data_IF_820445245306
#
_entry.id   IF_820445245306
#
_cell.length_a   1.000
_cell.length_b   1.000
_cell.length_c   1.000
_cell.angle_alpha   90.00
_cell.angle_beta   90.00
_cell.angle_gamma   90.00
#
_symmetry.space_group_name_H-M   'P 1'
#
loop_
_entity.id
_entity.type
_entity.pdbx_description
1 polymer ?
#
# COMPACT_ATOMS: atom_id res chain seq x y z
N UNK A 1 -8.29 27.41 11.61
CA UNK A 1 -7.44 27.27 10.46
C UNK A 1 -6.35 26.23 10.20
N UNK A 2 -6.31 25.05 9.83
CA UNK A 2 -4.92 24.25 9.91
C UNK A 2 -4.56 24.46 8.54
N UNK A 3 -3.07 24.55 9.17
CA UNK A 3 -2.04 24.39 8.11
C UNK A 3 -1.27 23.11 8.23
N UNK A 4 -0.69 22.64 7.18
CA UNK A 4 -0.03 21.16 6.63
C UNK A 4 0.95 21.22 5.65
N UNK A 5 2.48 21.08 6.16
CA UNK A 5 3.54 21.06 5.22
C UNK A 5 4.14 19.27 5.49
N UNK A 6 4.97 19.06 3.82
CA UNK A 6 5.70 18.00 3.97
C UNK A 6 6.82 18.35 3.67
N UNK A 7 7.81 17.73 4.47
CA UNK A 7 9.73 18.84 4.44
C UNK A 7 10.03 17.38 3.84
N UNK A 8 11.01 18.49 2.86
CA UNK A 8 12.56 17.21 1.63
C UNK A 8 13.24 17.69 1.84
N UNK A 9 14.81 17.06 1.88
CA UNK A 9 15.96 17.32 2.13
C UNK A 9 16.76 17.31 0.29
N UNK A 10 17.27 18.66 -0.04
CA UNK A 10 18.22 18.96 -1.24
C UNK A 10 19.50 19.33 -0.75
N UNK A 11 19.96 20.07 -0.18
CA UNK A 11 21.00 20.82 -0.59
C UNK A 11 22.31 20.35 -0.06
N UNK A 12 23.76 21.15 0.00
CA UNK A 12 25.24 20.38 0.27
C UNK A 12 25.36 21.08 1.73
N UNK A 13 24.73 21.88 2.33
CA UNK A 13 24.84 22.48 3.55
C UNK A 13 24.25 20.91 4.70
N UNK A 14 23.29 20.11 4.43
CA UNK A 14 22.97 18.81 4.76
C UNK A 14 24.08 17.89 5.11
N UNK A 15 24.97 18.05 3.93
CA UNK A 15 26.02 17.22 4.41
C UNK A 15 26.52 17.52 6.16
N UNK A 16 26.96 18.48 6.34
CA UNK A 16 27.62 18.80 7.87
C UNK A 16 26.65 18.56 8.91
N UNK A 17 25.44 19.05 8.51
CA UNK A 17 24.15 19.13 9.87
C UNK A 17 24.05 17.15 10.06
N UNK A 18 23.70 16.23 9.30
CA UNK A 18 23.75 14.92 9.59
C UNK A 18 25.05 14.35 9.41
N UNK A 19 25.99 14.65 8.77
CA UNK A 19 27.65 14.19 9.32
C UNK A 19 27.94 14.26 10.89
N UNK A 20 27.53 15.29 11.60
CA UNK A 20 27.61 15.99 12.62
C UNK A 20 26.83 15.03 13.92
N UNK A 21 25.74 14.61 12.83
CA UNK A 21 24.57 14.12 14.13
C UNK A 21 24.72 12.71 14.15
N UNK A 22 25.39 12.43 13.05
CA UNK A 22 25.97 10.48 12.33
C UNK A 22 27.46 10.24 12.75
N UNK A 23 28.42 11.60 12.85
CA UNK A 23 29.71 11.05 13.84
C UNK A 23 29.24 11.27 15.22
N UNK A 24 28.39 11.79 15.50
CA UNK A 24 28.08 12.01 17.39
C UNK A 24 27.30 10.67 18.16
N UNK A 25 26.65 9.76 17.17
CA UNK A 25 25.94 9.16 17.37
C UNK A 25 26.42 7.34 16.79
N UNK A 26 27.26 8.31 15.94
CA UNK A 26 27.75 6.28 15.35
C UNK A 26 29.31 6.67 15.04
N UNK A 27 30.28 5.88 16.49
CA UNK A 27 31.81 6.72 16.70
C UNK A 27 32.61 6.30 15.49
N UNK A 28 33.08 6.99 14.33
CA UNK A 28 34.00 6.71 13.49
C UNK A 28 33.63 5.81 12.38
N UNK A 29 33.08 4.44 12.60
CA UNK A 29 33.18 3.48 11.52
C UNK A 29 32.07 2.84 11.17
N UNK A 30 30.47 3.45 11.82
CA UNK A 30 29.42 2.68 11.52
C UNK A 30 28.47 3.19 10.49
N UNK A 31 29.22 3.69 9.67
CA UNK A 31 28.32 4.17 8.31
C UNK A 31 28.55 3.16 7.26
N UNK A 32 29.38 2.28 7.29
CA UNK A 32 28.89 1.40 6.48
C UNK A 32 27.55 0.61 5.91
N UNK A 33 26.79 1.12 5.49
CA UNK A 33 25.78 0.53 4.60
C UNK A 33 25.72 0.16 3.28
N UNK A 34 25.99 -0.81 3.31
CA UNK A 34 26.89 -1.08 1.82
C UNK A 34 25.41 -2.03 0.90
N UNK A 35 24.87 -0.91 -0.23
CA UNK A 35 24.94 -0.94 -1.56
C UNK A 35 23.99 -1.74 -2.04
N UNK A 36 22.64 -1.20 -3.01
CA UNK A 36 22.07 -1.53 -3.85
C UNK A 36 22.72 -2.26 -5.48
N UNK A 37 23.00 -3.16 -5.93
CA UNK A 37 23.01 -3.88 -6.88
C UNK A 37 22.35 -3.52 -8.23
N UNK A 38 22.78 -2.45 -8.79
CA UNK A 38 22.05 -1.85 -10.20
C UNK A 38 22.70 -2.19 -11.06
N UNK A 39 21.85 -3.31 -12.53
CA UNK A 39 21.97 -3.78 -13.33
C UNK A 39 22.22 -3.06 -15.03
N UNK A 40 22.67 -2.19 -15.49
CA UNK A 40 22.22 -1.14 -16.14
C UNK A 40 22.70 -2.71 -17.70
N UNK A 41 22.46 -3.34 -18.14
CA UNK A 41 22.29 -4.20 -19.23
C UNK A 41 23.38 -5.96 -18.82
N UNK A 42 22.90 -6.63 -19.71
CA UNK A 42 23.38 -7.79 -19.49
C UNK A 42 24.76 -8.24 -19.25
N UNK A 43 25.63 -7.29 -19.76
CA UNK A 43 27.46 -7.47 -19.75
C UNK A 43 28.02 -6.58 -19.16
N UNK A 44 27.10 -5.36 -18.23
CA UNK A 44 27.97 -4.88 -17.37
C UNK A 44 28.44 -5.35 -16.09
N UNK A 45 29.87 -5.33 -15.25
CA UNK A 45 29.69 -5.53 -13.90
C UNK A 45 28.97 -4.83 -13.05
N UNK A 46 28.35 -5.37 -11.99
CA UNK A 46 27.92 -4.54 -11.08
C UNK A 46 28.50 -3.51 -10.55
N UNK A 47 28.43 -2.50 -10.21
CA UNK A 47 29.19 -1.40 -9.54
C UNK A 47 28.86 -1.34 -8.03
N UNK A 48 29.29 -0.76 -6.98
CA UNK A 48 29.22 -1.22 -5.57
C UNK A 48 28.96 0.72 -5.19
N UNK A 49 27.92 0.77 -4.86
CA UNK A 49 27.34 2.57 -4.39
C UNK A 49 27.34 2.45 -2.93
N UNK A 50 27.63 3.20 -2.45
CA UNK A 50 27.29 4.11 -1.32
C UNK A 50 26.31 5.05 -0.75
N UNK A 51 25.53 5.57 0.10
CA UNK A 51 23.71 6.13 0.44
C UNK A 51 25.06 7.28 1.15
N UNK A 52 25.73 8.55 0.60
CA UNK A 52 25.86 9.71 0.96
C UNK A 52 24.73 10.53 2.20
N UNK A 53 23.67 9.89 2.02
CA UNK A 53 22.91 10.62 2.88
C UNK A 53 21.68 9.72 3.57
N UNK A 54 20.84 9.84 4.55
CA UNK A 54 20.16 9.36 5.19
C UNK A 54 19.06 8.80 4.10
N UNK A 55 18.90 7.42 4.04
CA UNK A 55 17.86 6.68 3.42
C UNK A 55 16.46 6.52 4.06
N UNK A 56 15.50 6.02 2.73
CA UNK A 56 14.31 5.65 3.15
C UNK A 56 13.74 4.53 3.33
N UNK A 57 13.36 3.57 4.21
CA UNK A 57 13.43 2.57 4.74
C UNK A 57 14.55 1.74 5.71
N UNK A 58 15.27 2.57 6.56
CA UNK A 58 16.42 2.45 7.47
C UNK A 58 15.44 2.53 8.62
N UNK A 59 15.29 1.84 9.78
CA UNK A 59 14.23 2.10 10.91
C UNK A 59 14.88 3.41 11.85
N UNK A 60 16.34 3.33 11.52
CA UNK A 60 16.83 4.92 12.48
C UNK A 60 16.57 6.19 12.14
N UNK A 61 16.10 6.08 10.84
CA UNK A 61 16.23 7.40 9.45
C UNK A 61 15.11 8.28 10.40
N UNK A 62 13.77 7.72 10.69
CA UNK A 62 12.84 8.58 11.15
C UNK A 62 13.57 9.86 12.57
N UNK A 63 13.60 8.56 13.23
CA UNK A 63 14.40 8.90 14.54
C UNK A 63 15.66 10.31 14.57
N UNK A 64 16.31 10.18 13.42
CA UNK A 64 17.26 11.30 13.37
C UNK A 64 16.90 12.01 12.63
N UNK A 65 16.07 12.40 11.57
CA UNK A 65 15.70 13.67 11.07
C UNK A 65 14.68 14.50 11.82
N UNK A 66 14.44 13.26 12.90
CA UNK A 66 13.13 14.24 13.53
C UNK A 66 13.91 14.78 14.68
N UNK A 67 15.04 14.14 15.04
CA UNK A 67 16.25 15.02 16.35
C UNK A 67 17.04 15.89 15.72
N UNK A 68 17.37 15.98 14.31
CA UNK A 68 17.86 17.47 13.66
C UNK A 68 16.81 18.27 13.86
N UNK A 69 15.73 18.42 13.15
CA UNK A 69 14.31 19.11 13.58
C UNK A 69 14.26 19.67 14.58
N UNK A 70 14.24 19.11 16.09
CA UNK A 70 13.72 19.58 17.23
C UNK A 70 15.01 20.26 17.69
N UNK A 71 16.24 19.87 16.84
CA UNK A 71 17.24 20.46 17.63
C UNK A 71 17.48 22.45 16.81
N UNK A 72 16.75 21.95 15.71
CA UNK A 72 17.01 23.36 14.94
C UNK A 72 15.62 24.04 15.45
N UNK A 73 14.47 23.27 15.60
CA UNK A 73 13.50 24.39 16.54
C UNK A 73 13.98 24.93 17.59
N UNK A 74 14.39 24.17 18.59
CA UNK A 74 15.43 24.91 19.68
C UNK A 74 16.08 26.04 20.16
N UNK A 75 17.15 25.69 18.75
CA UNK A 75 18.02 27.04 18.33
C UNK A 75 17.76 27.97 18.12
N UNK A 76 16.45 28.12 17.23
CA UNK A 76 16.37 29.44 16.81
C UNK A 76 14.79 29.65 17.02
N UNK A 77 14.57 28.81 18.22
CA UNK A 77 12.80 29.34 18.84
C UNK A 77 13.13 31.05 19.09
N UNK A 78 13.70 31.84 19.22
CA UNK A 78 13.86 33.22 19.90
C UNK A 78 13.54 33.57 18.32
N UNK A 79 13.76 33.31 17.07
CA UNK A 79 14.05 34.16 15.61
C UNK A 79 12.64 33.44 14.58
N UNK A 80 12.23 32.16 15.25
CA UNK A 80 10.93 31.86 14.85
C UNK A 80 10.05 30.98 15.94
N UNK A 81 8.91 31.17 16.78
CA UNK A 81 8.81 30.89 18.18
C UNK A 81 7.71 30.48 17.72
N UNK A 82 6.70 30.88 16.73
CA UNK A 82 5.61 29.84 16.12
C UNK A 82 5.79 28.41 15.76
N UNK A 83 6.87 29.01 14.64
CA UNK A 83 7.34 27.27 14.17
C UNK A 83 8.51 26.57 14.56
N UNK A 84 9.09 27.07 15.39
CA UNK A 84 9.78 25.98 16.58
C UNK A 84 8.67 25.03 17.16
N UNK A 85 7.61 26.04 17.91
CA UNK A 85 6.43 25.20 18.59
C UNK A 85 5.83 24.03 17.77
N UNK A 86 5.37 24.86 16.21
CA UNK A 86 5.30 23.64 15.98
C UNK A 86 5.52 22.51 15.59
N UNK A 87 7.33 22.27 15.22
CA UNK A 87 8.21 21.67 15.02
C UNK A 87 8.57 20.88 16.45
N UNK A 88 8.27 21.31 17.45
CA UNK A 88 8.22 20.43 18.27
C UNK A 88 6.80 19.71 19.24
N UNK A 89 5.99 20.18 19.31
CA UNK A 89 4.43 19.88 19.64
C UNK A 89 3.99 18.98 18.80
N UNK A 90 4.24 19.45 17.09
CA UNK A 90 2.79 19.28 16.33
C UNK A 90 3.55 18.87 14.72
N UNK A 91 4.66 18.60 14.52
CA UNK A 91 5.20 17.34 13.82
C UNK A 91 5.47 15.80 13.88
N UNK A 92 4.60 15.28 13.27
CA UNK A 92 4.78 13.83 12.93
C UNK A 92 5.74 13.34 11.72
N UNK A 93 7.06 12.82 12.08
CA UNK A 93 8.02 12.46 11.10
C UNK A 93 8.48 13.51 10.28
N UNK A 94 7.74 13.73 9.00
CA UNK A 94 8.05 14.65 7.91
C UNK A 94 6.98 15.52 7.44
N UNK A 95 5.79 15.21 8.45
CA UNK A 95 4.91 16.66 7.92
C UNK A 95 4.51 16.92 9.81
N UNK A 96 4.27 18.53 9.19
CA UNK A 96 4.53 19.98 10.10
C UNK A 96 3.26 20.04 9.85
N UNK A 97 2.02 20.16 11.15
CA UNK A 97 0.50 20.34 11.00
C UNK A 97 -0.31 21.04 12.24
N UNK A 98 -0.19 22.33 12.06
CA UNK A 98 -1.21 23.23 13.03
C UNK A 98 -1.95 23.75 13.11
N UNK A 99 -2.86 24.46 13.48
CA UNK A 99 -4.08 24.88 13.85
C UNK A 99 -3.82 26.70 14.69
N UNK A 100 -4.46 27.18 13.63
CA UNK A 100 -4.84 28.63 14.25
C UNK A 100 -5.70 29.30 14.27
N UNK A 101 -6.27 30.36 14.72
CA UNK A 101 -7.47 30.95 14.77
C UNK A 101 -7.60 31.75 13.56
N UNK A 102 -6.52 32.48 13.26
CA UNK A 102 -6.39 33.82 12.23
C UNK A 102 -5.75 33.44 11.32
N UNK A 103 -5.89 34.06 9.73
CA UNK A 103 -5.57 33.77 8.67
C UNK A 103 -4.04 34.44 8.59
N UNK A 104 -4.20 35.70 8.88
CA UNK A 104 -2.73 36.35 9.00
C UNK A 104 -1.40 35.68 9.73
N UNK A 105 -2.18 35.37 11.08
CA UNK A 105 -1.24 34.29 11.83
C UNK A 105 -0.97 33.12 11.12
N UNK A 106 -1.77 32.28 10.99
CA UNK A 106 -1.39 30.68 9.79
C UNK A 106 -0.30 31.16 8.38
N UNK A 107 -0.32 32.21 7.73
CA UNK A 107 0.67 32.83 6.78
C UNK A 107 1.87 33.13 7.60
N UNK A 108 1.90 34.02 8.67
CA UNK A 108 3.20 34.50 9.43
C UNK A 108 3.63 32.80 9.76
N UNK A 109 2.79 31.89 10.13
CA UNK A 109 3.39 30.39 10.49
C UNK A 109 4.07 29.83 9.61
N UNK A 110 3.54 29.87 8.32
CA UNK A 110 3.76 29.40 7.18
C UNK A 110 5.73 29.73 6.73
N UNK A 111 5.66 31.37 6.82
CA UNK A 111 6.91 32.22 6.70
C UNK A 111 7.92 31.55 7.52
N UNK A 112 7.76 31.85 9.04
CA UNK A 112 8.46 30.87 9.89
C UNK A 112 8.94 29.12 9.62
N UNK A 113 8.30 28.61 9.59
CA UNK A 113 8.27 27.39 8.81
C UNK A 113 9.30 27.20 8.17
N UNK A 114 8.97 27.48 7.12
CA UNK A 114 9.70 28.00 5.76
C UNK A 114 11.27 28.27 6.11
N UNK A 115 11.23 29.20 6.54
CA UNK A 115 12.98 29.83 7.29
C UNK A 115 13.31 29.02 7.94
N UNK A 116 12.65 28.50 9.15
CA UNK A 116 13.09 27.79 10.39
C UNK A 116 13.61 25.90 9.49
N UNK A 117 13.11 25.74 8.63
CA UNK A 117 13.80 24.23 7.98
C UNK A 117 14.25 24.72 6.93
N UNK A 118 14.77 26.17 6.27
CA UNK A 118 15.69 26.14 5.32
C UNK A 118 16.93 26.32 6.09
N UNK A 119 17.38 26.63 7.31
CA UNK A 119 18.03 26.80 8.41
C UNK A 119 18.79 25.18 8.46
N UNK A 120 18.03 24.36 8.42
CA UNK A 120 18.25 22.64 8.39
C UNK A 120 18.90 22.20 7.06
N UNK A 121 18.82 23.25 6.37
CA UNK A 121 19.32 22.56 4.66
C UNK A 121 18.05 21.94 4.20
N UNK A 122 16.47 22.35 4.91
CA UNK A 122 15.34 21.14 4.48
C UNK A 122 14.35 22.13 3.64
N UNK A 123 13.55 21.30 2.64
CA UNK A 123 12.74 22.83 2.28
C UNK A 123 11.26 22.23 2.05
N UNK A 124 10.57 22.42 2.98
CA UNK A 124 8.92 23.20 3.31
C UNK A 124 7.98 22.23 1.29
N UNK A 125 7.76 20.93 1.49
CA UNK A 125 6.49 21.05 0.03
C UNK A 125 5.53 20.89 0.38
N UNK A 126 4.65 21.00 -0.58
CA UNK A 126 2.99 20.12 -0.62
C UNK A 126 2.21 20.94 0.64
N UNK A 127 2.31 22.17 0.52
CA UNK A 127 1.68 23.08 1.51
C UNK A 127 0.14 22.88 1.58
N UNK A 128 -0.57 22.86 2.25
CA UNK A 128 -2.40 22.62 2.44
C UNK A 128 -2.77 23.42 3.34
N UNK A 129 -3.84 23.95 3.47
CA UNK A 129 -4.61 25.19 4.04
C UNK A 129 -6.35 24.36 3.74
N UNK A 130 -6.86 24.76 5.15
CA UNK A 130 -8.34 24.58 4.63
C UNK A 130 -9.05 26.48 4.50
N UNK A 131 -7.82 27.42 4.74
CA UNK A 131 -8.29 28.87 4.19
C UNK A 131 -7.82 28.87 2.93
N UNK A 132 -9.36 29.56 2.00
CA UNK A 132 -8.72 30.33 0.45
C UNK A 132 -7.97 31.42 0.69
N UNK A 133 -7.67 32.06 1.34
CA UNK A 133 -6.71 33.51 1.72
C UNK A 133 -5.83 33.05 1.55
N UNK A 134 -5.12 32.28 2.65
CA UNK A 134 -3.86 31.21 2.89
C UNK A 134 -3.60 30.63 1.93
N UNK A 135 -4.54 29.48 1.29
CA UNK A 135 -3.84 28.87 0.12
C UNK A 135 -3.52 29.89 -0.39
N UNK A 136 -4.47 30.63 -1.27
CA UNK A 136 -3.55 31.53 -2.46
C UNK A 136 -2.70 32.32 -1.88
N UNK A 137 -2.14 32.82 -0.62
CA UNK A 137 -0.69 33.56 -0.63
C UNK A 137 0.03 32.60 -0.49
N UNK A 138 -0.12 30.87 -0.17
CA UNK A 138 0.86 30.27 -0.24
C UNK A 138 1.37 29.89 -1.37
N UNK A 139 0.38 29.86 -3.05
CA UNK A 139 0.38 28.97 -3.82
C UNK A 139 0.84 30.47 -5.16
N UNK A 140 0.78 32.13 -4.50
CA UNK A 140 1.66 32.85 -5.19
C UNK A 140 2.97 32.56 -5.04
N UNK A 141 3.74 32.20 -3.88
CA UNK A 141 4.76 32.38 -3.52
C UNK A 141 5.65 30.48 -4.48
N UNK A 142 4.68 29.54 -5.09
CA UNK A 142 4.92 28.37 -5.27
C UNK A 142 4.30 28.03 -6.78
N UNK A 143 5.01 29.15 -7.65
CA UNK A 143 3.65 29.10 -8.98
C UNK A 143 4.59 28.13 -9.98
N UNK A 144 5.40 27.43 -9.64
CA UNK A 144 6.33 26.22 -10.34
C UNK A 144 6.28 24.94 -10.47
N UNK A 145 5.36 23.85 -10.02
CA UNK A 145 5.43 22.48 -9.31
C UNK A 145 4.52 21.36 -9.21
N UNK A 146 3.25 22.23 -8.94
CA UNK A 146 2.29 21.00 -8.16
C UNK A 146 1.04 21.70 -9.21
N UNK A 147 1.10 22.12 -10.44
CA UNK A 147 0.02 22.21 -11.11
C UNK A 147 -0.24 21.02 -11.83
N UNK A 148 0.27 19.81 -11.85
CA UNK A 148 0.20 18.56 -12.92
C UNK A 148 -0.72 17.22 -12.35
N UNK A 149 -1.76 17.66 -11.92
CA UNK A 149 -2.89 16.50 -12.29
C UNK A 149 -4.28 16.32 -12.06
N UNK A 150 -4.32 17.04 -10.55
CA UNK A 150 -5.36 17.51 -10.03
C UNK A 150 -6.08 18.58 -10.96
N UNK A 151 -6.94 18.64 -11.21
CA UNK A 151 -8.32 19.89 -11.15
C UNK A 151 -8.16 21.02 -9.71
N UNK A 152 -8.47 22.49 -9.91
CA UNK A 152 -8.53 23.34 -8.55
C UNK A 152 -9.19 22.44 -7.76
N UNK A 153 -8.32 22.33 -6.74
CA UNK A 153 -8.45 21.82 -5.33
C UNK A 153 -10.28 22.47 -5.09
N UNK A 154 -11.20 22.13 -5.19
CA UNK A 154 -12.12 22.19 -4.88
C UNK A 154 -12.39 22.21 -3.19
N UNK A 155 -12.55 23.71 -2.70
CA UNK A 155 -12.55 24.34 -1.46
C UNK A 155 -12.81 23.49 -0.02
N UNK A 156 -12.04 23.63 0.91
CA UNK A 156 -13.32 22.44 2.13
C UNK A 156 -14.35 23.19 2.38
N UNK A 157 -14.86 24.92 2.11
CA UNK A 157 -16.21 25.44 2.19
C UNK A 157 -16.70 25.58 0.94
N UNK A 158 -16.78 24.45 0.31
CA UNK A 158 -18.28 24.31 -0.73
C UNK A 158 -19.02 23.29 -0.49
N UNK A 159 -19.66 23.16 -0.84
CA UNK A 159 -20.77 22.30 -0.46
C UNK A 159 -20.49 21.32 -1.37
N UNK A 160 -20.25 19.74 -1.16
CA UNK A 160 -20.31 18.82 -1.26
C UNK A 160 -21.69 18.38 -2.37
N UNK A 161 -21.41 17.61 -3.64
CA UNK A 161 -22.58 17.86 -4.09
C UNK A 161 -23.86 16.60 -3.70
N UNK A 162 -25.14 17.45 -3.62
CA UNK A 162 -26.18 16.74 -3.34
C UNK A 162 -25.78 14.83 -3.11
N UNK A 163 -25.85 14.37 -4.22
CA UNK A 163 -25.56 12.82 -4.77
C UNK A 163 -24.73 12.42 -3.68
N UNK A 164 -23.15 12.95 -4.05
CA UNK A 164 -22.53 12.71 -2.62
C UNK A 164 -22.15 12.78 -0.99
N UNK A 165 -22.96 14.10 -1.09
CA UNK A 165 -24.08 14.26 0.23
C UNK A 165 -24.30 13.06 1.11
N UNK A 166 -25.93 12.69 0.36
CA UNK A 166 -26.82 11.92 0.47
C UNK A 166 -26.20 10.33 0.60
N UNK A 167 -25.04 9.98 -0.11
CA UNK A 167 -24.46 8.89 0.00
C UNK A 167 -23.44 8.67 1.19
N UNK A 168 -23.35 10.15 1.59
CA UNK A 168 -22.25 9.63 2.65
C UNK A 168 -23.61 10.06 3.91
N UNK A 169 -24.16 10.44 3.99
CA UNK A 169 -25.39 10.45 5.02
C UNK A 169 -25.96 8.77 5.29
N UNK A 170 -25.84 8.50 4.47
CA UNK A 170 -26.91 7.26 4.21
C UNK A 170 -25.73 6.42 4.99
N UNK A 171 -24.51 6.56 4.49
CA UNK A 171 -23.22 5.20 5.04
C UNK A 171 -23.46 5.92 6.44
N UNK A 172 -22.89 6.93 7.17
CA UNK A 172 -22.61 7.26 8.22
C UNK A 172 -23.89 7.37 9.26
N UNK A 173 -25.64 6.96 8.55
CA UNK A 173 -26.50 6.57 9.41
C UNK A 173 -26.31 4.65 9.18
N UNK A 174 -26.07 4.19 8.46
CA UNK A 174 -25.86 2.82 8.74
C UNK A 174 -24.87 2.10 9.76
N UNK A 175 -23.31 2.71 9.44
CA UNK A 175 -22.83 2.80 10.53
C UNK A 175 -23.24 2.70 12.04
N UNK A 176 -24.38 3.05 12.42
CA UNK A 176 -24.98 2.76 13.81
C UNK A 176 -25.72 1.73 13.90
N UNK A 177 -25.38 0.75 12.81
CA UNK A 177 -25.31 -0.79 12.69
C UNK A 177 -24.51 -1.94 13.46
N UNK A 178 -23.07 -0.76 13.75
CA UNK A 178 -22.04 -1.86 13.70
C UNK A 178 -21.75 -2.39 15.26
N UNK A 179 -22.61 -1.67 15.64
CA UNK A 179 -22.79 -2.39 17.48
C UNK A 179 -23.37 -4.30 16.98
N UNK A 180 -24.04 -4.02 16.06
CA UNK A 180 -24.98 -5.48 15.86
C UNK A 180 -23.66 -6.42 15.03
N UNK A 181 -22.57 -6.27 14.67
CA UNK A 181 -21.67 -7.07 14.22
C UNK A 181 -21.13 -7.74 15.21
N UNK A 182 -21.45 -8.88 15.61
CA UNK A 182 -20.40 -9.90 16.23
C UNK A 182 -19.50 -10.71 15.22
N UNK A 183 -18.22 -10.56 15.86
CA UNK A 183 -17.11 -11.50 15.39
C UNK A 183 -16.75 -12.52 16.29
N UNK A 184 -17.02 -13.66 15.98
CA UNK A 184 -16.20 -14.79 17.45
C UNK A 184 -14.71 -14.57 17.25
N UNK A 185 -13.97 -14.05 18.51
CA UNK A 185 -12.69 -14.25 18.89
C UNK A 185 -12.01 -15.48 18.66
N UNK A 186 -12.52 -16.59 19.41
CA UNK A 186 -11.93 -17.99 19.21
C UNK A 186 -12.08 -18.24 17.58
N UNK A 187 -10.67 -18.75 17.54
CA UNK A 187 -10.87 -19.40 15.97
C UNK A 187 -11.18 -20.91 15.78
N UNK A 188 -10.32 -21.43 17.11
CA UNK A 188 -10.29 -22.94 17.58
C UNK A 188 -10.91 -23.36 18.56
N UNK A 189 -11.90 -24.12 18.85
CA UNK A 189 -12.52 -24.42 20.26
C UNK A 189 -12.18 -25.67 20.86
N UNK A 190 -11.73 -26.51 19.72
CA UNK A 190 -11.97 -27.73 19.66
C UNK A 190 -10.18 -28.22 19.32
N UNK A 191 -9.31 -29.42 19.73
CA UNK A 191 -8.13 -29.80 19.50
C UNK A 191 -8.50 -30.25 17.54
N UNK A 192 -7.86 -29.94 16.52
CA UNK A 192 -8.58 -30.56 15.36
C UNK A 192 -7.13 -30.44 14.02
N UNK A 193 -7.74 -30.70 12.93
CA UNK A 193 -6.60 -30.18 12.27
C UNK A 193 -7.16 -29.09 11.61
N UNK A 194 -6.47 -28.14 11.03
CA UNK A 194 -6.85 -26.95 10.93
C UNK A 194 -6.08 -26.42 9.93
N UNK A 195 -6.99 -25.85 8.83
CA UNK A 195 -6.72 -25.17 7.28
C UNK A 195 -7.01 -24.06 6.90
N UNK A 196 -5.98 -23.61 6.81
CA UNK A 196 -6.45 -21.75 5.86
C UNK A 196 -6.83 -21.14 4.63
N UNK A 197 -7.94 -20.70 4.74
CA UNK A 197 -8.13 -20.64 3.36
C UNK A 197 -8.35 -18.93 3.00
N UNK A 198 -7.83 -18.67 1.84
CA UNK A 198 -7.79 -17.27 1.39
C UNK A 198 -8.59 -17.09 0.27
N UNK A 199 -9.37 -16.16 0.26
CA UNK A 199 -10.29 -15.97 -0.75
C UNK A 199 -9.73 -14.32 -1.57
N UNK A 200 -9.93 -14.29 -2.75
CA UNK A 200 -9.61 -12.83 -3.37
C UNK A 200 -10.21 -12.15 -4.32
N UNK A 201 -10.79 -11.47 -4.44
CA UNK A 201 -11.89 -10.76 -5.62
C UNK A 201 -11.08 -9.08 -5.42
N UNK A 202 -11.52 -8.90 -6.87
CA UNK A 202 -11.61 -7.35 -7.07
C UNK A 202 -12.45 -6.77 -8.23
N UNK A 203 -13.06 -5.26 -7.80
CA UNK A 203 -13.48 -4.88 -8.79
C UNK A 203 -13.25 -3.37 -9.48
N UNK A 204 -13.20 -2.74 -9.96
CA UNK A 204 -13.33 -1.34 -10.39
C UNK A 204 -12.67 -0.37 -9.45
N UNK A 205 -13.49 -0.86 -8.62
CA UNK A 205 -12.71 0.42 -7.22
C UNK A 205 -11.92 -0.28 -6.12
N UNK A 206 -12.36 -1.21 -6.01
CA UNK A 206 -10.88 -2.07 -4.78
C UNK A 206 -11.05 -3.38 -5.10
N UNK A 207 -9.76 -3.89 -4.66
CA UNK A 207 -9.45 -5.43 -4.85
C UNK A 207 -9.31 -6.10 -3.16
N UNK A 208 -10.20 -7.09 -2.70
CA UNK A 208 -9.84 -7.48 -1.69
C UNK A 208 -9.42 -8.95 -1.05
N UNK A 209 -8.68 -9.55 -0.05
CA UNK A 209 -8.96 -10.78 0.46
C UNK A 209 -9.34 -11.01 1.47
N UNK A 210 -10.00 -12.27 2.09
CA UNK A 210 -10.99 -12.96 3.46
C UNK A 210 -10.31 -14.32 3.64
N UNK A 211 -10.03 -14.12 4.88
CA UNK A 211 -8.73 -14.99 5.10
C UNK A 211 -10.14 -16.10 6.40
N UNK A 212 -10.22 -17.20 6.04
CA UNK A 212 -11.16 -18.18 7.25
C UNK A 212 -9.56 -19.38 7.67
N UNK A 213 -10.57 -19.39 9.01
CA UNK A 213 -9.59 -21.11 9.35
C UNK A 213 -11.35 -22.09 9.15
N UNK A 214 -10.45 -23.46 8.55
CA UNK A 214 -11.30 -24.57 8.53
C UNK A 214 -10.98 -25.55 9.66
N UNK A 215 -11.75 -25.41 10.68
CA UNK A 215 -11.96 -26.92 11.81
C UNK A 215 -12.15 -27.89 11.58
N UNK A 216 -11.74 -29.36 11.35
CA UNK A 216 -12.32 -30.31 11.42
C UNK A 216 -11.77 -31.53 13.31
N UNK A 217 -13.35 -31.65 13.45
CA UNK A 217 -12.74 -31.83 14.95
C UNK A 217 -13.93 -32.95 14.88
N UNK A 218 -13.75 -34.02 15.97
CA UNK A 218 -14.71 -34.78 16.31
C UNK A 218 -16.40 -34.59 16.03
N UNK A 219 -16.50 -33.65 16.49
CA UNK A 219 -17.77 -32.54 17.06
C UNK A 219 -18.26 -32.24 14.77
N UNK A 220 -17.13 -32.23 14.41
CA UNK A 220 -17.51 -31.93 12.81
C UNK A 220 -16.88 -30.73 11.85
N UNK A 221 -17.22 -30.35 11.12
CA UNK A 221 -16.10 -29.43 10.57
C UNK A 221 -16.96 -27.71 10.93
N UNK A 222 -15.83 -26.45 11.50
CA UNK A 222 -16.48 -25.13 11.50
C UNK A 222 -15.52 -24.75 10.56
N UNK A 223 -15.88 -23.32 9.97
CA UNK A 223 -15.55 -22.41 9.10
C UNK A 223 -15.33 -20.74 10.11
N UNK A 224 -14.48 -20.17 10.75
CA UNK A 224 -14.58 -18.95 11.02
C UNK A 224 -13.54 -18.37 10.45
N UNK A 225 -14.16 -16.73 10.29
CA UNK A 225 -13.41 -15.32 9.80
C UNK A 225 -12.25 -14.93 10.47
N UNK A 226 -10.95 -14.96 9.98
CA UNK A 226 -9.93 -14.79 10.77
C UNK A 226 -9.54 -13.70 10.15
N UNK A 227 -9.59 -12.54 9.41
CA UNK A 227 -9.28 -11.25 9.04
C UNK A 227 -9.82 -11.17 7.75
N UNK A 228 -10.30 -9.73 7.02
CA UNK A 228 -10.20 -9.74 5.54
C UNK A 228 -9.44 -8.08 5.69
N UNK A 229 -8.82 -7.95 4.52
CA UNK A 229 -7.91 -6.71 3.58
C UNK A 229 -8.85 -6.44 2.73
N UNK A 230 -9.11 -4.89 2.44
CA UNK A 230 -9.28 -4.08 0.89
C UNK A 230 -8.94 -3.17 0.93
N UNK A 231 -8.50 -3.00 -0.44
CA UNK A 231 -7.06 -1.55 -1.02
C UNK A 231 -8.53 -1.02 -1.70
N UNK A 232 -8.09 0.01 -1.71
CA UNK A 232 -8.68 0.84 -3.07
C UNK A 232 -7.55 0.75 -4.69
N UNK A 233 -8.55 0.78 -5.37
CA UNK A 233 -8.49 0.27 -7.05
C UNK A 233 -7.02 1.77 -7.63
N UNK A 234 -5.80 1.47 -7.62
CA UNK A 234 -5.09 2.91 -8.07
C UNK A 234 -5.91 3.46 -9.01
N UNK A 235 -5.81 4.95 -8.94
CA UNK A 235 -6.22 5.79 -9.65
C UNK A 235 -5.47 5.76 -11.31
N UNK A 236 -4.35 5.25 -11.66
CA UNK A 236 -4.22 4.71 -12.34
C UNK A 236 -4.69 3.35 -13.33
N UNK A 237 -5.44 3.60 -14.17
CA UNK A 237 -6.60 2.79 -14.83
C UNK A 237 -5.81 1.43 -15.13
N UNK A 238 -6.10 0.02 -14.80
CA UNK A 238 -5.53 -0.92 -14.51
C UNK A 238 -6.89 -1.64 -15.44
N UNK A 239 -6.36 -3.42 -16.11
CA UNK A 239 -7.55 -3.94 -16.59
C UNK A 239 -7.78 -4.73 -15.37
N UNK A 240 -9.57 -5.18 -15.64
CA UNK A 240 -9.79 -5.81 -14.37
C UNK A 240 -8.89 -7.33 -13.86
N UNK A 241 -8.56 -7.87 -14.64
CA UNK A 241 -8.03 -8.89 -14.74
C UNK A 241 -6.09 -8.67 -14.16
N UNK A 242 -5.47 -7.59 -14.02
CA UNK A 242 -4.67 -7.27 -13.33
C UNK A 242 -5.12 -6.47 -12.06
N UNK A 243 -6.31 -6.24 -11.77
CA UNK A 243 -6.53 -5.84 -10.12
C UNK A 243 -6.81 -6.89 -9.56
N UNK A 244 -7.50 -7.96 -10.83
CA UNK A 244 -7.76 -9.60 -9.69
C UNK A 244 -6.49 -9.82 -9.15
N UNK A 245 -5.28 -10.14 -10.14
CA UNK A 245 -4.05 -10.18 -9.99
C UNK A 245 -3.53 -9.49 -8.41
N UNK A 246 -3.49 -8.26 -8.53
CA UNK A 246 -3.70 -7.67 -7.23
C UNK A 246 -3.96 -7.82 -6.14
N UNK A 247 -5.52 -8.53 -6.09
CA UNK A 247 -6.17 -8.86 -5.31
C UNK A 247 -5.73 -10.02 -4.97
N UNK A 248 -5.00 -11.43 -5.62
CA UNK A 248 -3.76 -12.53 -5.49
C UNK A 248 -2.76 -11.78 -4.51
N UNK A 249 -2.24 -10.54 -4.89
CA UNK A 249 -1.33 -10.34 -4.10
C UNK A 249 -1.07 -10.14 -2.97
N UNK A 250 -2.63 -9.68 -2.62
CA UNK A 250 -3.06 -8.86 -1.41
C UNK A 250 -3.46 -10.26 -0.25
N UNK A 251 -4.08 -11.30 -0.98
CA UNK A 251 -4.23 -12.39 -0.43
C UNK A 251 -2.79 -13.23 0.16
N UNK A 252 -2.28 -12.89 -0.75
CA UNK A 252 -0.78 -13.80 -0.23
C UNK A 252 -0.33 -13.25 0.77
N UNK A 253 0.27 -11.99 0.78
CA UNK A 253 0.33 -11.04 2.07
C UNK A 253 -0.19 -11.20 3.18
N UNK A 254 -1.90 -11.01 3.23
CA UNK A 254 -3.04 -11.48 4.33
C UNK A 254 -2.40 -12.69 4.67
N UNK A 255 -2.02 -13.70 4.11
CA UNK A 255 -2.10 -15.52 4.43
C UNK A 255 -0.37 -14.61 5.26
N UNK A 256 0.63 -14.54 4.81
CA UNK A 256 2.31 -14.16 4.95
C UNK A 256 1.81 -13.44 6.70
N UNK A 257 0.83 -12.71 7.08
CA UNK A 257 0.82 -12.43 8.99
C UNK A 257 -0.01 -12.93 9.16
N UNK A 258 -0.97 -13.81 8.57
CA UNK A 258 -1.51 -14.86 9.68
C UNK A 258 -1.19 -15.64 10.02
N UNK A 259 0.26 -16.07 8.88
CA UNK A 259 1.17 -17.68 9.25
C UNK A 259 2.03 -17.23 10.11
N UNK A 260 2.34 -16.10 10.33
CA UNK A 260 3.42 -15.47 11.29
C UNK A 260 2.94 -15.38 12.46
N UNK A 261 1.91 -15.05 12.81
CA UNK A 261 0.82 -14.52 13.88
C UNK A 261 0.19 -15.69 14.61
N UNK A 262 -0.11 -17.00 13.91
CA UNK A 262 -0.99 -17.64 14.33
C UNK A 262 -0.10 -18.82 14.31
N UNK A 263 1.37 -18.72 14.10
CA UNK A 263 2.34 -19.62 13.34
C UNK A 263 2.02 -21.00 12.74
N UNK A 264 1.17 -20.85 11.91
CA UNK A 264 1.09 -21.78 9.98
C UNK A 264 2.01 -21.66 9.34
N UNK A 265 2.06 -22.61 8.73
CA UNK A 265 2.55 -23.54 7.53
C UNK A 265 2.49 -22.12 6.48
N UNK A 266 3.20 -21.53 5.67
CA UNK A 266 2.08 -20.73 4.12
C UNK A 266 2.21 -21.48 3.28
N UNK A 267 2.92 -22.89 3.08
CA UNK A 267 2.53 -23.76 2.45
C UNK A 267 1.34 -24.58 2.56
N UNK A 268 1.02 -24.64 3.97
CA UNK A 268 -0.31 -25.61 3.68
C UNK A 268 -1.68 -24.21 3.84
N UNK A 269 -1.91 -22.88 3.29
CA UNK A 269 -2.53 -22.32 2.87
C UNK A 269 -3.52 -22.35 1.45
N UNK A 270 -4.85 -22.77 1.25
CA UNK A 270 -5.16 -22.82 0.32
C UNK A 270 -5.54 -21.50 -0.22
N UNK A 271 -5.43 -21.02 -1.34
CA UNK A 271 -5.75 -19.69 -2.23
C UNK A 271 -7.02 -19.79 -2.96
N UNK A 272 -7.66 -19.17 -3.04
CA UNK A 272 -8.92 -19.38 -3.75
C UNK A 272 -9.11 -17.71 -4.72
N UNK A 273 -9.29 -17.49 -6.31
CA UNK A 273 -9.72 -17.26 -7.16
C UNK A 273 -10.83 -17.37 -7.82
N UNK A 274 -11.68 -16.38 -8.44
CA UNK A 274 -13.21 -16.74 -9.19
C UNK A 274 -12.16 -16.45 -10.72
N UNK A 275 -10.92 -15.58 -10.71
CA UNK A 275 -10.33 -15.39 -12.24
C UNK A 275 -9.92 -16.46 -12.90
N UNK A 276 -10.14 -16.72 -13.66
CA UNK A 276 -9.51 -17.78 -14.63
C UNK A 276 -8.02 -17.45 -15.44
N UNK A 277 -8.08 -16.25 -15.28
CA UNK A 277 -6.89 -15.10 -16.21
C UNK A 277 -5.64 -15.11 -14.98
N UNK A 278 -6.13 -15.16 -13.94
CA UNK A 278 -5.11 -15.35 -12.71
C UNK A 278 -4.81 -16.68 -12.28
N UNK A 279 -5.74 -17.42 -12.09
CA UNK A 279 -5.05 -18.80 -11.98
C UNK A 279 -4.27 -19.50 -13.32
N UNK A 280 -5.09 -18.82 -13.98
CA UNK A 280 -3.73 -19.45 -15.83
C UNK A 280 -2.09 -18.79 -15.44
N UNK A 281 -2.20 -17.39 -14.87
CA UNK A 281 -1.16 -16.66 -14.70
C UNK A 281 0.08 -17.58 -13.63
N UNK A 282 -0.71 -17.47 -12.84
CA UNK A 282 -0.56 -18.58 -11.55
C UNK A 282 0.39 -19.81 -12.08
N UNK A 283 -0.27 -20.88 -12.58
CA UNK A 283 -0.10 -21.64 -12.80
C UNK A 283 0.85 -21.86 -14.57
N UNK A 284 1.57 -20.64 -14.90
CA UNK A 284 1.77 -20.30 -16.47
C UNK A 284 3.42 -19.89 -15.93
N UNK A 285 4.24 -20.21 -16.55
CA UNK A 285 5.71 -19.68 -16.48
C UNK A 285 5.79 -18.33 -16.65
N UNK A 286 6.22 -17.36 -15.22
CA UNK A 286 5.92 -15.74 -15.42
C UNK A 286 7.04 -15.21 -16.27
N UNK A 287 8.33 -15.85 -16.92
CA UNK A 287 8.80 -15.40 -17.44
C UNK A 287 8.42 -15.09 -18.87
N UNK A 288 6.85 -15.47 -19.44
CA UNK A 288 6.64 -15.42 -20.77
C UNK A 288 5.46 -14.58 -20.65
N UNK A 289 5.58 -13.68 -19.12
CA UNK A 289 4.04 -12.41 -19.34
C UNK A 289 4.75 -11.13 -19.67
N UNK A 290 4.26 -10.04 -19.91
CA UNK A 290 4.60 -8.73 -19.59
C UNK A 290 4.95 -8.37 -18.39
N UNK A 291 6.27 -7.42 -17.80
CA UNK A 291 6.70 -7.03 -16.74
C UNK A 291 5.25 -7.32 -15.62
N UNK A 292 4.20 -6.34 -15.35
CA UNK A 292 3.50 -6.27 -14.56
C UNK A 292 3.10 -7.57 -13.75
N UNK A 293 3.02 -8.51 -14.58
CA UNK A 293 1.70 -9.73 -14.08
C UNK A 293 3.41 -10.85 -14.09
N UNK A 294 4.40 -10.65 -14.78
CA UNK A 294 5.10 -11.50 -14.65
C UNK A 294 6.09 -11.65 -13.19
N UNK A 295 6.35 -10.35 -12.59
CA UNK A 295 6.67 -9.78 -11.60
C UNK A 295 6.17 -10.39 -10.23
N UNK A 296 4.99 -10.02 -10.40
CA UNK A 296 4.06 -10.39 -9.27
C UNK A 296 3.53 -11.71 -9.24
N UNK A 297 3.40 -12.54 -10.19
CA UNK A 297 3.21 -14.11 -10.38
C UNK A 297 4.58 -14.71 -9.86
N UNK A 298 5.79 -14.22 -10.29
CA UNK A 298 7.03 -14.63 -9.80
C UNK A 298 7.24 -14.38 -8.30
N UNK A 299 6.45 -13.32 -8.03
CA UNK A 299 6.60 -13.21 -6.07
C UNK A 299 5.44 -14.71 -5.38
N UNK A 300 4.87 -14.56 -6.24
CA UNK A 300 3.65 -16.09 -5.38
C UNK A 300 4.08 -16.95 -6.13
N UNK A 301 4.83 -17.34 -7.16
CA UNK A 301 5.50 -18.72 -7.30
C UNK A 301 7.10 -18.79 -6.15
N UNK A 302 6.99 -17.73 -6.27
CA UNK A 302 8.25 -17.63 -5.25
C UNK A 302 8.29 -18.43 -3.54
N UNK A 303 6.87 -17.16 -3.19
CA UNK A 303 6.65 -17.91 -1.59
C UNK A 303 5.80 -18.74 -1.80
N UNK A 304 5.01 -19.33 -2.71
CA UNK A 304 3.67 -20.44 -2.78
C UNK A 304 4.11 -21.47 -3.63
N UNK A 305 3.60 -22.72 -3.61
CA UNK A 305 3.38 -23.78 -5.00
C UNK A 305 2.06 -23.29 -5.77
N UNK A 306 2.31 -23.10 -7.18
CA UNK A 306 1.25 -23.26 -7.98
C UNK A 306 -0.06 -23.55 -7.44
N UNK A 307 -0.44 -25.12 -6.80
CA UNK A 307 -0.52 -26.13 -6.33
C UNK A 307 -1.65 -25.51 -5.76
N UNK A 308 -1.25 -24.62 -4.85
CA UNK A 308 -2.25 -24.24 -3.60
C UNK A 308 -3.51 -23.21 -4.13
N UNK A 309 -3.10 -22.37 -5.23
CA UNK A 309 -3.88 -22.03 -5.38
C UNK A 309 -5.18 -22.60 -6.79
N UNK A 310 -6.55 -22.55 -5.95
CA UNK A 310 -7.73 -22.51 -6.73
C UNK A 310 -8.71 -22.11 -7.37
N UNK A 311 -9.60 -22.37 -8.03
CA UNK A 311 -10.74 -21.49 -8.79
C UNK A 311 -11.89 -21.82 -7.60
N UNK A 312 -12.56 -20.32 -7.51
CA UNK A 312 -13.85 -20.68 -7.15
C UNK A 312 -14.32 -20.25 -7.81
N UNK A 313 -16.36 -20.89 -8.02
CA UNK A 313 -17.31 -19.75 -8.70
C UNK A 313 -17.29 -18.30 -7.91
N UNK A 314 -17.70 -16.97 -8.50
CA UNK A 314 -17.77 -16.14 -8.11
C UNK A 314 -19.01 -15.42 -7.59
N UNK A 315 -19.99 -16.21 -7.17
CA UNK A 315 -21.27 -16.80 -6.24
C UNK A 315 -21.22 -17.27 -5.34
N UNK A 316 -19.83 -17.98 -4.86
CA UNK A 316 -19.36 -18.73 -3.87
C UNK A 316 -18.43 -17.94 -3.13
N UNK A 317 -17.72 -17.03 -3.93
CA UNK A 317 -16.61 -15.80 -3.14
C UNK A 317 -16.72 -15.16 -3.09
N UNK A 318 -16.63 -15.13 -0.86
CA UNK A 318 -16.76 -14.30 -0.01
C UNK A 318 -16.38 -12.71 -0.29
N UNK A 319 -14.98 -13.00 -0.94
CA UNK A 319 -14.33 -11.52 -1.28
C UNK A 319 -15.02 -10.38 -1.97
N UNK A 320 -15.99 -10.85 -2.91
CA UNK A 320 -16.65 -10.37 -3.67
C UNK A 320 -17.34 -8.65 -2.71
N UNK A 321 -18.02 -9.05 -1.60
CA UNK A 321 -18.59 -8.10 -0.60
C UNK A 321 -17.32 -7.45 -0.32
N UNK A 322 -16.48 -7.83 -0.22
CA UNK A 322 -15.34 -6.47 0.29
C UNK A 322 -14.86 -6.12 -1.08
N UNK A 323 -14.51 -6.36 -2.36
CA UNK A 323 -14.20 -5.81 -3.38
C UNK A 323 -14.69 -4.94 -3.86
N UNK A 324 -16.22 -4.74 -3.57
CA UNK A 324 -17.60 -4.01 -4.17
C UNK A 324 -18.19 -3.11 -3.46
N UNK A 325 -18.09 -3.47 -2.07
CA UNK A 325 -18.60 -2.39 -1.11
C UNK A 325 -19.77 -3.21 -0.73
N UNK A 326 -20.35 -2.73 0.44
CA UNK A 326 -21.83 -3.40 0.94
C UNK A 326 -22.23 -2.36 2.22
N UNK A 327 -23.39 -2.58 2.81
CA UNK A 327 -23.66 -1.92 3.97
C UNK A 327 -23.65 -2.68 5.27
N UNK A 328 -23.62 -2.28 6.87
CA UNK A 328 -23.28 -2.86 7.50
C UNK A 328 -24.37 -4.25 7.74
N UNK A 329 -25.86 -3.64 7.20
CA UNK A 329 -27.13 -4.53 7.70
C UNK A 329 -26.48 -5.76 6.35
N UNK A 330 -26.22 -5.23 4.78
CA UNK A 330 -25.89 -6.30 4.00
C UNK A 330 -25.29 -6.98 4.94
N UNK A 331 -23.98 -6.97 4.78
CA UNK A 331 -22.84 -7.76 5.67
C UNK A 331 -23.30 -8.74 6.69
N UNK A 332 -24.12 -8.11 7.17
CA UNK A 332 -24.83 -9.20 8.69
C UNK A 332 -25.57 -10.18 8.17
N UNK A 333 -26.06 -9.68 7.30
CA UNK A 333 -27.19 -10.76 6.65
C UNK A 333 -26.62 -11.42 5.61
N UNK A 334 -25.56 -11.40 5.43
CA UNK A 334 -24.50 -12.24 3.84
C UNK A 334 -23.67 -13.44 4.94
N UNK A 335 -24.99 -14.80 4.48
CA UNK A 335 -24.28 -15.82 5.23
C UNK A 335 -23.17 -16.56 4.94
N UNK A 336 -22.37 -15.73 3.91
CA UNK A 336 -21.04 -16.47 3.83
C UNK A 336 -19.69 -15.47 4.39
N UNK A 337 -20.57 -14.44 4.95
CA UNK A 337 -19.35 -13.33 5.16
C UNK A 337 -18.29 -14.11 6.53
N UNK A 338 -19.54 -14.17 7.39
CA UNK A 338 -18.62 -14.56 8.94
C UNK A 338 -18.37 -15.76 9.05
N UNK A 339 -19.18 -16.67 8.24
CA UNK A 339 -18.85 -18.76 8.01
C UNK A 339 -18.18 -18.79 6.92
N UNK A 340 -18.22 -18.22 6.09
CA UNK A 340 -17.53 -18.97 4.84
C UNK A 340 -18.30 -19.14 3.74
N UNK A 341 -17.87 -20.29 2.41
CA UNK A 341 -18.75 -20.26 1.87
C UNK A 341 -19.28 -22.22 1.13
N UNK A 342 -20.46 -22.22 1.89
CA UNK A 342 -20.79 -24.17 1.88
C UNK A 342 -20.02 -25.01 1.77
N UNK A 343 -19.52 -25.00 0.75
CA UNK A 343 -18.66 -26.17 0.35
C UNK A 343 -17.52 -26.36 0.78
N UNK A 344 -16.66 -25.61 1.89
CA UNK A 344 -15.62 -25.90 3.03
C UNK A 344 -16.28 -26.51 3.80
N UNK A 345 -17.50 -26.63 4.69
CA UNK A 345 -18.14 -27.62 5.33
C UNK A 345 -18.20 -29.14 4.79
N UNK A 346 -17.95 -29.41 3.99
CA UNK A 346 -18.00 -30.98 3.22
C UNK A 346 -16.52 -31.17 2.75
N UNK A 347 -16.15 -32.50 2.34
CA UNK A 347 -15.30 -33.28 1.90
C UNK A 347 -14.20 -32.41 1.15
N UNK A 348 -12.63 -32.02 0.88
CA UNK A 348 -12.32 -31.89 0.68
C UNK A 348 -12.25 -32.22 -1.44
N UNK A 349 -12.76 -33.57 -1.13
CA UNK A 349 -12.93 -33.98 -3.12
C UNK A 349 -14.00 -33.30 -3.44
N UNK A 350 -15.24 -32.74 -2.73
CA UNK A 350 -16.25 -32.10 -3.20
C UNK A 350 -16.14 -30.46 -3.42
N UNK A 351 -15.22 -29.76 -3.25
CA UNK A 351 -14.38 -28.26 -3.27
C UNK A 351 -14.87 -28.37 -5.04
N UNK A 352 -14.73 -27.26 -5.24
CA UNK A 352 -15.08 -26.93 -6.80
C UNK A 352 -13.41 -27.04 -7.62
N UNK A 353 -13.87 -27.36 -8.41
CA UNK A 353 -12.69 -28.21 -9.73
C UNK A 353 -11.89 -27.16 -10.00
N UNK A 354 -10.89 -27.13 -10.69
CA UNK A 354 -9.31 -26.98 -10.76
C UNK A 354 -9.32 -26.92 -12.22
N UNK A 355 -10.33 -26.48 -13.03
CA UNK A 355 -10.78 -26.31 -14.14
C UNK A 355 -9.63 -25.41 -14.78
N UNK A 356 -8.42 -25.42 -15.52
CA UNK A 356 -7.92 -24.57 -16.03
C UNK A 356 -7.95 -24.62 -17.60
N UNK A 357 -9.02 -24.15 -17.88
CA UNK A 357 -9.10 -24.07 -19.95
C UNK A 357 -7.67 -23.23 -19.85
N UNK A 358 -7.45 -23.79 -21.15
CA UNK A 358 -6.22 -23.34 -21.76
C UNK A 358 -6.25 -21.38 -22.57
N UNK A 359 -6.38 -20.60 -21.73
CA UNK A 359 -7.02 -19.92 -21.52
C UNK A 359 -6.02 -18.84 -22.77
N UNK A 360 -6.35 -18.57 -24.05
CA UNK A 360 -5.20 -17.84 -24.86
C UNK A 360 -4.66 -16.64 -24.76
N UNK A 361 -4.43 -16.02 -23.40
CA UNK A 361 -4.47 -14.99 -22.66
C UNK A 361 -3.36 -13.76 -23.70
N UNK A 362 -4.03 -12.27 -23.92
CA UNK A 362 -3.36 -11.17 -24.20
C UNK A 362 -1.98 -11.07 -23.89
N UNK A 363 -1.72 -10.91 -22.65
CA UNK A 363 -0.62 -10.68 -22.30
C UNK A 363 0.79 -11.42 -22.33
N UNK A 364 0.91 -12.83 -22.87
CA UNK A 364 1.74 -13.05 -23.72
C UNK A 364 2.77 -12.10 -23.84
N UNK A 365 4.23 -12.21 -23.75
CA UNK A 365 5.17 -11.64 -24.88
C UNK A 365 5.07 -11.67 -26.50
N UNK A 366 4.86 -11.15 -27.19
CA UNK A 366 5.29 -11.83 -28.71
C UNK A 366 6.86 -12.40 -28.89
N UNK A 367 6.62 -13.10 -29.36
CA UNK A 367 8.05 -14.12 -29.94
C UNK A 367 8.41 -12.82 -30.68
N UNK A 368 9.90 -12.16 -30.86
CA UNK A 368 10.43 -11.58 -31.61
C UNK A 368 11.33 -12.48 -32.68
N UNK A 369 11.26 -12.60 -33.74
CA UNK A 369 11.77 -12.90 -34.87
C UNK A 369 12.83 -11.91 -35.60
N UNK A 370 13.76 -11.59 -35.04
CA UNK A 370 14.57 -10.69 -36.09
C UNK A 370 15.75 -11.18 -37.15
N UNK A 371 15.29 -11.12 -38.19
CA UNK A 371 16.37 -11.30 -39.00
C UNK A 371 17.63 -10.53 -39.51
N UNK A 372 19.13 -10.79 -38.61
CA UNK A 372 20.09 -10.35 -39.14
C UNK A 372 20.50 -10.67 -40.56
N UNK A 373 20.15 -9.60 -41.40
CA UNK A 373 20.71 -9.07 -42.30
C UNK A 373 23.02 -9.11 -42.31
N UNK A 374 23.60 -9.72 -42.51
CA UNK A 374 25.15 -10.19 -42.22
C UNK A 374 25.17 -9.31 -43.51
N UNK A 375 25.24 -7.86 -43.49
CA UNK A 375 26.27 -7.00 -44.84
C UNK A 375 27.62 -8.25 -44.75
N UNK A 376 27.35 -9.27 -46.37
CA UNK A 376 28.60 -9.22 -46.33
C UNK A 376 29.65 -8.18 -46.98
N UNK A 377 30.46 -7.44 -46.28
CA UNK A 377 31.60 -6.39 -46.87
C UNK A 377 32.14 -7.33 -47.84
N UNK A 378 31.97 -7.30 -49.09
CA UNK A 378 32.73 -6.76 -50.24
C UNK A 378 33.88 -5.83 -49.87
N UNK A 379 34.76 -6.35 -50.09
CA UNK A 379 36.00 -5.69 -50.15
C UNK A 379 36.39 -4.87 -51.31
N UNK A 380 36.46 -3.79 -51.61
CA UNK A 380 37.48 -2.32 -52.88
C UNK A 380 38.00 -1.97 -51.35
#
# INVERSE_FOLDING_TARGET
MGLNCKVTCHTKEEEEAIRVVIESMAGGDNCRYQVHVARSGVQKEPGTYEFNRLIFGLNVSPFIAQKVSQENAKRYKEQFPRAAETVLTSTYMDDSMDSVEDEDVAIQLYRELTELWAKAGMSARKWLSNSKKVFCRLSSLLEKLCYRKSGPVECWDEEIPQELASKVKAWVSDLQNLDKVVVPRCIEYESGKTSIHVFTDASKDAYAAVAYARSETNSGVTVRLIASKTKVAPLKALSISKLELMGAMLGLKLAGSISSVLCYRLEDVVFWVDSQNVLYWIRGRSKLFKPFVANRVGEIQHLTNPAQWRHVPGKDNPADLASRGTTVVKMIEHEKWSSGPEFLYGDPTCWPVNTVNDVVGSDQRKVVVSMMNRKVCTNI
#
